data_IF_947963320009
#
_entry.id   IF_947963320009
#
_cell.length_a   1.000
_cell.length_b   1.000
_cell.length_c   1.000
_cell.angle_alpha   90.00
_cell.angle_beta   90.00
_cell.angle_gamma   90.00
#
_symmetry.space_group_name_H-M   'P 1'
#
loop_
_entity.id
_entity.type
_entity.pdbx_description
1 polymer ?
#
# COMPACT_ATOMS: atom_id res chain seq x y z
N UNK A 1 32.68 -2.69 -5.32
CA UNK A 1 33.82 -3.54 -4.55
C UNK A 1 32.53 -4.17 -2.86
N UNK A 2 32.59 -5.05 -2.34
CA UNK A 2 31.91 -4.84 -1.02
C UNK A 2 32.20 -3.77 -0.33
N UNK A 3 31.28 -3.12 0.72
CA UNK A 3 29.71 -4.00 1.12
C UNK A 3 29.25 -3.23 -0.05
N UNK A 4 28.25 -4.05 -0.08
CA UNK A 4 27.12 -4.30 -1.33
C UNK A 4 25.62 -3.84 0.13
N UNK A 5 25.17 -2.41 0.02
CA UNK A 5 23.80 -1.87 0.61
C UNK A 5 23.13 -1.35 -0.28
N UNK A 6 22.00 -0.92 0.08
CA UNK A 6 20.97 -0.23 -0.80
C UNK A 6 21.65 1.30 0.13
N UNK A 7 22.01 2.13 -1.31
CA UNK A 7 22.13 3.56 -1.33
C UNK A 7 21.13 4.31 -2.43
N UNK A 8 20.76 5.89 -2.03
CA UNK A 8 19.97 6.60 -2.70
C UNK A 8 21.02 6.80 -4.16
N UNK A 9 20.03 6.74 -5.11
CA UNK A 9 20.45 6.85 -6.31
C UNK A 9 20.51 8.41 -6.93
N UNK A 10 20.90 9.35 -7.56
CA UNK A 10 20.41 10.36 -8.26
C UNK A 10 19.28 10.88 -8.14
N UNK A 11 18.08 10.22 -8.56
CA UNK A 11 17.04 10.72 -8.08
C UNK A 11 16.33 11.42 -6.84
N UNK A 12 17.63 10.85 -6.09
CA UNK A 12 17.22 11.50 -4.50
C UNK A 12 17.52 12.17 -3.91
N UNK A 13 18.24 13.17 -5.00
CA UNK A 13 19.42 14.34 -4.53
C UNK A 13 18.82 15.36 -5.16
N UNK A 14 18.82 17.19 -5.05
CA UNK A 14 18.74 18.13 -5.52
C UNK A 14 17.46 18.26 -6.13
N UNK A 15 16.84 19.16 -7.02
CA UNK A 15 15.77 19.06 -7.94
C UNK A 15 15.34 17.55 -8.65
N UNK A 16 16.53 17.01 -9.13
CA UNK A 16 15.75 16.01 -9.47
C UNK A 16 14.51 14.92 -8.67
N UNK A 17 15.17 14.80 -7.08
CA UNK A 17 14.29 14.67 -5.81
C UNK A 17 12.75 15.23 -6.48
N UNK A 18 12.58 16.54 -6.47
CA UNK A 18 11.06 17.10 -6.28
C UNK A 18 10.65 17.00 -7.39
N UNK A 19 11.42 16.55 -9.10
CA UNK A 19 10.88 16.69 -10.32
C UNK A 19 10.27 14.79 -10.69
N UNK A 20 11.13 14.05 -9.57
CA UNK A 20 10.52 12.34 -9.96
C UNK A 20 9.71 11.73 -8.71
N UNK A 21 9.40 12.97 -7.84
CA UNK A 21 8.25 12.16 -6.99
C UNK A 21 7.05 13.42 -7.22
N UNK A 22 5.84 12.65 -6.22
CA UNK A 22 4.65 13.58 -6.37
C UNK A 22 4.02 13.84 -4.77
N UNK A 23 3.28 14.40 -4.43
CA UNK A 23 2.58 14.50 -3.09
C UNK A 23 1.36 14.39 -3.23
N UNK A 24 0.43 13.48 -3.52
CA UNK A 24 -1.24 13.27 -2.93
C UNK A 24 -1.64 14.28 -1.98
N UNK A 25 -2.52 15.08 -2.30
CA UNK A 25 -3.44 15.93 -1.41
C UNK A 25 -5.08 15.95 -1.97
N UNK A 26 -5.62 16.27 -1.16
CA UNK A 26 -7.19 16.09 -1.27
C UNK A 26 -7.55 17.40 -2.59
N UNK A 27 -8.46 17.18 -3.71
CA UNK A 27 -8.65 17.90 -4.44
C UNK A 27 -9.19 19.63 -4.08
N UNK A 28 -9.60 19.52 -3.16
CA UNK A 28 -10.09 20.54 -2.18
C UNK A 28 -9.16 21.19 -2.21
N UNK A 29 -7.93 20.76 -1.55
CA UNK A 29 -6.77 21.70 -1.16
C UNK A 29 -5.78 22.26 -2.02
N UNK A 30 -5.90 20.97 -2.88
CA UNK A 30 -5.11 21.53 -4.57
C UNK A 30 -5.80 22.69 -4.91
N UNK A 31 -6.90 23.03 -4.97
CA UNK A 31 -7.90 23.74 -5.38
C UNK A 31 -7.61 24.95 -4.86
N UNK A 32 -7.64 25.10 -3.70
CA UNK A 32 -7.16 26.05 -2.71
C UNK A 32 -5.85 26.80 -2.74
N UNK A 33 -5.23 26.39 -4.01
CA UNK A 33 -3.87 27.29 -4.00
C UNK A 33 -3.21 26.58 -2.82
N UNK A 34 -3.06 25.21 -2.49
CA UNK A 34 -2.13 25.03 -1.22
C UNK A 34 -0.47 24.84 -1.73
N UNK A 35 -0.42 24.40 -2.85
CA UNK A 35 1.18 24.61 -3.27
C UNK A 35 1.47 25.89 -3.60
N UNK A 36 0.97 27.03 -4.01
CA UNK A 36 1.78 28.17 -3.85
C UNK A 36 1.24 28.68 -2.39
N UNK A 37 0.79 28.16 -1.50
CA UNK A 37 0.73 28.57 -0.43
C UNK A 37 1.85 28.25 0.57
N UNK A 38 2.27 26.79 -0.01
CA UNK A 38 3.32 26.23 0.85
C UNK A 38 4.86 26.67 0.27
N UNK A 39 4.70 27.04 -1.20
CA UNK A 39 5.92 27.16 -1.44
C UNK A 39 7.10 26.12 -1.74
N UNK A 40 6.27 25.09 -2.05
CA UNK A 40 7.30 24.15 -2.66
C UNK A 40 7.70 23.15 -3.86
N UNK A 41 7.93 22.84 -4.22
CA UNK A 41 8.98 22.55 -5.54
C UNK A 41 8.24 21.13 -5.71
N UNK A 42 7.68 20.45 -5.22
CA UNK A 42 7.18 18.73 -5.26
C UNK A 42 5.69 18.66 -6.05
N UNK A 43 5.67 18.55 -7.01
CA UNK A 43 4.53 18.33 -7.91
C UNK A 43 3.31 17.60 -6.63
N UNK A 44 2.43 18.47 -6.94
CA UNK A 44 1.02 17.78 -6.03
C UNK A 44 -0.10 17.45 -6.92
N UNK A 45 -0.96 16.37 -6.60
CA UNK A 45 -1.75 15.32 -7.63
C UNK A 45 -3.01 15.38 -6.75
N UNK A 46 -4.09 15.61 -7.37
CA UNK A 46 -5.39 15.72 -6.14
C UNK A 46 -5.63 14.05 -6.74
N UNK A 47 -5.84 13.48 -5.01
CA UNK A 47 -6.73 12.47 -4.90
C UNK A 47 -8.01 12.51 -5.45
N UNK A 48 -8.02 11.20 -6.58
CA UNK A 48 -9.66 11.53 -7.37
C UNK A 48 -10.28 9.78 -7.26
N UNK A 49 -11.34 9.40 -7.42
CA UNK A 49 -12.38 8.47 -7.59
C UNK A 49 -12.38 7.43 -6.27
N UNK A 50 -12.45 7.85 -4.84
CA UNK A 50 -12.02 7.10 -3.96
C UNK A 50 -13.96 7.14 -3.42
N UNK A 51 -14.96 7.31 -4.46
CA UNK A 51 -16.12 7.50 -4.05
C UNK A 51 -16.99 7.08 -5.21
N UNK A 52 -16.78 7.50 -6.28
CA UNK A 52 -16.69 7.56 -7.76
C UNK A 52 -17.22 6.22 -8.40
N UNK A 53 -17.29 4.70 -7.61
CA UNK A 53 -18.07 3.66 -7.81
C UNK A 53 -17.21 2.42 -7.73
N UNK A 54 -15.85 2.89 -6.88
CA UNK A 54 -14.98 1.87 -6.39
C UNK A 54 -15.52 1.03 -5.37
N UNK A 55 -15.41 -0.23 -5.45
CA UNK A 55 -15.83 -1.61 -4.27
C UNK A 55 -14.56 -2.53 -4.81
N UNK A 56 -15.22 -3.87 -3.65
CA UNK A 56 -14.70 -4.85 -3.73
C UNK A 56 -14.13 -5.26 -5.16
N UNK A 57 -15.23 -5.19 -6.19
CA UNK A 57 -15.05 -5.86 -7.51
C UNK A 57 -14.17 -5.12 -8.18
N UNK A 58 -13.52 -3.58 -7.98
CA UNK A 58 -12.58 -3.15 -8.32
C UNK A 58 -11.04 -4.16 -7.87
N UNK A 59 -10.70 -4.81 -7.18
CA UNK A 59 -9.66 -4.98 -6.80
C UNK A 59 -9.01 -6.00 -7.55
N UNK A 60 -7.98 -5.93 -8.47
CA UNK A 60 -7.43 -6.58 -9.49
C UNK A 60 -7.11 -7.73 -8.94
N UNK A 61 -7.61 -9.05 -9.10
CA UNK A 61 -6.82 -10.45 -9.07
C UNK A 61 -7.48 -10.55 -7.51
N UNK A 62 -8.27 -9.90 -6.58
CA UNK A 62 -8.59 -9.92 -5.36
C UNK A 62 -10.45 -9.47 -4.98
N UNK A 63 -11.22 -9.99 -5.65
CA UNK A 63 -12.53 -9.31 -5.68
C UNK A 63 -13.47 -9.89 -4.94
N UNK A 64 -13.16 -11.07 -4.96
CA UNK A 64 -13.94 -12.57 -3.99
C UNK A 64 -14.86 -11.60 -2.31
N UNK A 65 -16.53 -11.76 -2.63
CA UNK A 65 -17.27 -11.40 -1.42
C UNK A 65 -17.62 -12.84 -1.03
N UNK A 66 -17.01 -13.27 -0.55
CA UNK A 66 -17.95 -14.92 0.13
C UNK A 66 -18.89 -14.65 1.21
N UNK A 67 -19.46 -15.26 1.76
CA UNK A 67 -21.01 -15.39 2.88
C UNK A 67 -19.52 -15.81 4.27
N UNK A 68 -19.34 -15.12 5.07
CA UNK A 68 -18.10 -14.96 6.32
C UNK A 68 -18.81 -15.22 7.44
N UNK A 69 -18.86 -15.94 8.63
CA UNK A 69 -19.31 -16.54 9.57
C UNK A 69 -18.34 -16.39 10.37
N UNK A 70 -18.51 -16.04 11.66
CA UNK A 70 -17.50 -16.49 12.98
C UNK A 70 -18.32 -16.71 13.52
N UNK A 71 -17.90 -18.32 14.82
CA UNK A 71 -18.65 -18.79 15.37
C UNK A 71 -18.07 -17.25 17.14
N UNK A 72 -18.81 -16.92 17.90
CA UNK A 72 -18.51 -16.24 19.00
C UNK A 72 -17.63 -17.10 20.05
N UNK A 73 -17.67 -17.89 20.23
CA UNK A 73 -17.59 -19.27 21.41
C UNK A 73 -16.05 -19.67 21.11
N UNK A 74 -16.00 -20.44 19.78
CA UNK A 74 -14.79 -21.04 19.30
C UNK A 74 -13.89 -20.43 18.61
N UNK A 75 -14.69 -19.14 17.72
CA UNK A 75 -13.84 -18.48 17.02
C UNK A 75 -13.36 -19.04 15.62
N UNK A 76 -13.82 -20.37 15.48
CA UNK A 76 -14.20 -21.03 13.96
C UNK A 76 -14.53 -19.37 12.84
N UNK A 77 -13.98 -19.29 11.67
CA UNK A 77 -14.07 -18.63 11.00
C UNK A 77 -14.43 -19.84 9.47
N UNK A 78 -15.84 -19.43 9.18
CA UNK A 78 -16.07 -19.84 8.03
C UNK A 78 -16.37 -19.21 6.94
N UNK A 79 -16.02 -19.50 5.37
CA UNK A 79 -16.77 -18.73 4.26
C UNK A 79 -17.31 -19.87 2.89
N UNK A 80 -18.38 -19.47 3.05
CA UNK A 80 -19.78 -20.15 2.50
C UNK A 80 -19.85 -21.31 2.88
N UNK A 81 -19.73 -22.00 4.36
CA UNK A 81 -20.08 -23.12 4.91
C UNK A 81 -18.53 -23.62 5.32
N UNK A 82 -17.62 -23.48 4.29
CA UNK A 82 -16.58 -24.01 4.20
C UNK A 82 -15.04 -23.53 5.80
N UNK A 83 -14.61 -24.65 6.49
CA UNK A 83 -14.11 -23.97 7.75
C UNK A 83 -12.53 -23.52 7.11
N UNK A 84 -12.05 -22.10 7.40
CA UNK A 84 -11.51 -21.70 6.96
C UNK A 84 -10.30 -22.26 8.22
N UNK A 85 -9.46 -22.51 7.94
CA UNK A 85 -7.94 -23.41 9.26
C UNK A 85 -6.67 -23.38 8.07
N UNK A 86 -5.47 -23.21 8.93
CA UNK A 86 -4.02 -23.97 8.17
C UNK A 86 -3.27 -23.97 9.44
N UNK A 87 -2.39 -24.87 9.54
CA UNK A 87 -1.45 -25.10 10.24
C UNK A 87 -0.45 -24.31 10.37
N UNK A 88 0.24 -23.43 11.46
CA UNK A 88 1.27 -22.56 11.03
C UNK A 88 2.38 -23.12 10.76
N UNK A 89 2.79 -22.64 10.08
CA UNK A 89 4.17 -22.64 9.16
C UNK A 89 5.30 -22.36 10.23
N UNK A 90 6.35 -23.42 10.57
CA UNK A 90 7.78 -23.27 11.20
C UNK A 90 8.70 -22.81 10.73
N UNK A 91 8.72 -22.76 9.29
CA UNK A 91 10.14 -22.10 8.09
C UNK A 91 9.45 -21.42 7.42
N UNK A 92 9.53 -20.21 7.28
CA UNK A 92 9.47 -19.59 6.07
C UNK A 92 9.98 -19.23 4.96
N UNK A 93 10.20 -19.10 3.30
CA UNK A 93 11.10 -18.47 2.48
C UNK A 93 11.25 -17.34 2.65
N UNK A 94 12.47 -16.72 2.14
CA UNK A 94 12.75 -15.22 2.40
C UNK A 94 13.06 -14.36 3.39
N UNK A 95 13.33 -15.50 4.67
CA UNK A 95 13.51 -15.42 5.58
C UNK A 95 15.36 -15.14 6.06
N UNK A 96 15.53 -16.46 6.89
CA UNK A 96 17.19 -16.61 7.53
C UNK A 96 18.30 -16.76 6.55
N UNK A 97 18.11 -17.06 4.95
CA UNK A 97 18.63 -17.22 4.12
C UNK A 97 19.39 -15.63 3.23
N UNK A 98 18.57 -14.86 3.54
CA UNK A 98 18.76 -13.54 2.75
C UNK A 98 18.97 -12.36 4.04
N UNK A 99 18.56 -12.75 5.31
CA UNK A 99 18.66 -11.43 6.53
C UNK A 99 20.06 -11.55 7.29
N UNK A 100 21.22 -10.90 7.81
CA UNK A 100 22.19 -11.50 8.55
C UNK A 100 21.70 -11.17 9.94
N UNK A 101 20.53 -10.53 10.15
CA UNK A 101 19.94 -10.80 11.14
C UNK A 101 18.41 -10.39 11.46
#
# INVERSE_FOLDING_TARGET
PQPMHYRPMFGAYGKALTNSSVTFVSKAALDAGLHERLGVDKAMIAVENTRGGIGKHSMVLNDATPHVEVDPETYEVRADGELLTCEPATVLPMAQRYFLF
#
